data_IF_037304874055
#
_entry.id   IF_037304874055
#
_cell.length_a   1.000
_cell.length_b   1.000
_cell.length_c   1.000
_cell.angle_alpha   90.00
_cell.angle_beta   90.00
_cell.angle_gamma   90.00
#
_symmetry.space_group_name_H-M   'P 1'
#
loop_
_entity.id
_entity.type
_entity.pdbx_description
1 polymer ?
#
# COMPACT_ATOMS: atom_id res chain seq x y z
N UNK A 1 -6.37 -16.88 20.26
CA UNK A 1 -7.95 -16.29 20.26
C UNK A 1 -7.72 -14.81 19.49
N UNK A 2 -6.80 -14.19 19.76
CA UNK A 2 -6.12 -13.01 18.63
C UNK A 2 -6.11 -13.29 17.25
N UNK A 3 -5.38 -14.45 16.77
CA UNK A 3 -5.10 -14.59 15.78
C UNK A 3 -6.58 -14.71 15.04
N UNK A 4 -7.12 -15.56 15.41
CA UNK A 4 -8.06 -16.13 14.25
C UNK A 4 -9.57 -14.82 14.03
N UNK A 5 -9.75 -14.15 14.55
CA UNK A 5 -10.48 -12.56 14.85
C UNK A 5 -9.47 -12.08 13.55
N UNK A 6 -8.33 -12.03 13.57
CA UNK A 6 -7.91 -10.94 12.66
C UNK A 6 -7.46 -11.58 11.21
N UNK A 7 -7.35 -13.52 11.14
CA UNK A 7 -7.48 -13.82 9.74
C UNK A 7 -9.29 -14.23 9.29
N UNK A 8 -10.11 -13.76 10.17
CA UNK A 8 -11.28 -13.93 9.58
C UNK A 8 -11.51 -12.38 9.18
N UNK A 9 -10.89 -11.44 9.91
CA UNK A 9 -10.79 -10.13 9.55
C UNK A 9 -10.56 -9.68 7.70
N UNK A 10 -9.47 -10.35 7.77
CA UNK A 10 -8.75 -10.29 6.28
C UNK A 10 -9.02 -10.79 5.32
N UNK A 11 -9.85 -12.44 5.58
CA UNK A 11 -10.53 -12.86 4.72
C UNK A 11 -11.80 -12.17 4.10
N UNK A 12 -12.71 -11.30 5.26
CA UNK A 12 -13.73 -10.22 4.56
C UNK A 12 -13.28 -9.17 3.97
N UNK A 13 -12.27 -8.88 4.12
CA UNK A 13 -11.82 -7.83 3.13
C UNK A 13 -11.31 -8.01 1.97
N UNK A 14 -10.30 -9.38 1.83
CA UNK A 14 -9.93 -9.89 0.61
C UNK A 14 -11.47 -10.07 -0.17
N UNK A 15 -12.44 -10.57 0.08
CA UNK A 15 -13.84 -11.36 -0.58
C UNK A 15 -14.05 -9.96 -0.92
N UNK A 16 -14.48 -8.89 -0.17
CA UNK A 16 -15.52 -7.61 -0.25
C UNK A 16 -14.36 -6.54 -1.05
N UNK A 17 -13.08 -6.70 -0.93
CA UNK A 17 -12.62 -5.01 -1.85
C UNK A 17 -11.96 -5.87 -3.18
N UNK A 18 -12.33 -5.23 -4.30
CA UNK A 18 -11.74 -5.83 -5.43
C UNK A 18 -10.92 -5.02 -6.33
N UNK A 19 -10.92 -3.57 -5.72
CA UNK A 19 -10.09 -3.05 -6.91
C UNK A 19 -8.78 -2.09 -6.34
N UNK A 20 -7.56 -1.79 -7.20
CA UNK A 20 -6.50 -1.01 -6.67
C UNK A 20 -7.44 0.05 -5.52
N UNK A 21 -8.50 0.59 -5.98
CA UNK A 21 -8.57 1.90 -5.48
C UNK A 21 -9.79 1.39 -4.04
N UNK A 22 -10.03 0.37 -4.05
CA UNK A 22 -10.46 0.23 -2.92
C UNK A 22 -9.59 -0.32 -1.37
N UNK A 23 -8.27 -1.10 -2.00
CA UNK A 23 -7.28 -1.31 -1.14
C UNK A 23 -6.43 0.31 -0.66
N UNK A 24 -6.57 1.26 -1.85
CA UNK A 24 -5.71 2.53 -2.01
C UNK A 24 -6.51 3.12 -0.36
N UNK A 25 -7.68 3.06 -0.71
CA UNK A 25 -8.71 3.78 0.36
C UNK A 25 -8.36 3.07 1.80
N UNK A 26 -8.16 1.81 1.33
CA UNK A 26 -8.47 1.08 2.73
C UNK A 26 -6.98 1.37 3.80
N UNK A 27 -5.84 1.65 2.74
CA UNK A 27 -4.19 1.22 3.25
C UNK A 27 -4.07 3.08 3.63
N UNK A 28 -4.80 4.14 3.25
CA UNK A 28 -4.63 5.86 3.48
C UNK A 28 -5.06 5.75 5.28
N UNK A 29 -6.58 4.85 5.17
CA UNK A 29 -7.00 4.76 6.38
C UNK A 29 -6.47 4.16 7.72
N UNK A 30 -5.39 3.12 7.39
CA UNK A 30 -4.54 2.20 8.00
C UNK A 30 -3.79 3.16 8.30
N UNK A 31 -3.12 3.92 7.38
CA UNK A 31 -1.70 4.90 7.62
C UNK A 31 -1.90 5.89 8.67
N UNK A 32 -3.32 6.69 8.48
CA UNK A 32 -3.78 7.65 9.70
C UNK A 32 -3.48 7.31 10.66
N UNK A 33 -4.91 6.45 10.97
CA UNK A 33 -4.91 5.68 11.90
C UNK A 33 -3.81 4.85 12.87
N UNK A 34 -2.80 4.29 12.02
CA UNK A 34 -1.28 4.39 12.67
C UNK A 34 0.20 5.47 13.02
N UNK A 35 -0.21 6.77 12.39
CA UNK A 35 0.21 8.07 12.56
C UNK A 35 1.02 7.31 12.07
N UNK A 36 1.64 7.24 10.91
CA UNK A 36 3.18 7.55 9.94
C UNK A 36 3.24 8.85 10.07
N UNK A 37 4.55 8.83 10.02
CA UNK A 37 4.95 9.96 9.09
C UNK A 37 5.64 10.03 7.41
N UNK A 38 5.73 10.96 6.37
CA UNK A 38 5.51 10.75 5.77
C UNK A 38 6.89 11.71 5.45
N UNK A 39 7.50 11.31 3.97
CA UNK A 39 8.99 11.54 3.84
C UNK A 39 9.47 10.86 2.39
N UNK A 40 10.80 11.49 1.74
CA UNK A 40 11.29 10.73 0.44
C UNK A 40 10.16 10.50 -0.86
N UNK A 41 9.70 11.90 -1.13
CA UNK A 41 8.99 12.12 -2.26
C UNK A 41 7.49 11.59 -2.04
N UNK A 42 6.90 10.83 -0.69
CA UNK A 42 5.49 11.07 -0.65
C UNK A 42 4.73 11.85 0.17
N UNK A 43 3.94 12.91 0.26
CA UNK A 43 3.81 13.82 1.15
C UNK A 43 2.52 13.43 1.89
N UNK A 44 1.62 12.30 1.70
CA UNK A 44 0.54 12.09 2.51
C UNK A 44 0.32 10.64 2.12
N UNK A 45 -0.48 10.53 3.15
CA UNK A 45 -1.16 8.76 3.24
C UNK A 45 -1.72 8.34 1.62
N UNK A 46 -2.08 8.94 1.05
CA UNK A 46 -2.29 8.64 -0.85
C UNK A 46 -1.19 8.26 -1.40
N UNK A 47 -0.20 9.24 -1.57
CA UNK A 47 1.05 8.89 -1.71
C UNK A 47 1.34 7.91 -1.68
N UNK A 48 1.83 7.63 -0.16
CA UNK A 48 2.62 6.51 0.20
C UNK A 48 1.75 5.17 0.26
N UNK A 49 0.76 5.16 -0.39
CA UNK A 49 -0.35 3.84 -0.54
C UNK A 49 -0.21 3.44 -1.90
N UNK A 50 0.08 4.72 -2.98
CA UNK A 50 0.08 4.55 -4.14
C UNK A 50 0.91 4.00 -4.88
N UNK A 51 2.47 4.51 -3.87
CA UNK A 51 3.68 3.97 -4.07
C UNK A 51 3.93 2.49 -3.81
N UNK A 52 3.48 1.97 -2.63
CA UNK A 52 3.37 0.87 -2.04
C UNK A 52 2.68 -0.32 -2.76
N UNK A 53 1.15 0.13 -3.49
CA UNK A 53 0.28 -0.75 -4.46
C UNK A 53 1.10 -0.82 -5.55
N UNK A 54 1.75 0.10 -6.48
CA UNK A 54 1.58 -0.16 -7.34
C UNK A 54 3.29 -0.78 -7.60
N UNK A 55 4.04 -0.79 -6.50
CA UNK A 55 5.44 -1.36 -6.76
C UNK A 55 4.95 -2.66 -6.55
N UNK A 56 4.60 -3.44 -5.53
CA UNK A 56 3.87 -4.44 -5.79
C UNK A 56 3.18 -5.27 -7.24
N UNK A 57 2.49 -4.51 -7.25
CA UNK A 57 1.50 -4.73 -8.89
C UNK A 57 2.70 -4.50 -9.36
N UNK A 58 4.05 -4.30 -9.95
CA UNK A 58 5.00 -4.11 -10.81
C UNK A 58 4.36 -2.58 -12.04
N UNK A 59 3.55 -1.78 -11.05
CA UNK A 59 2.92 -0.67 -12.43
C UNK A 59 3.95 0.53 -11.96
N UNK A 60 4.75 1.26 -13.24
CA UNK A 60 5.31 2.17 -12.98
C UNK A 60 4.60 3.50 -12.35
N UNK A 61 5.33 4.25 -11.53
CA UNK A 61 4.46 5.50 -10.64
C UNK A 61 3.89 6.30 -11.18
N UNK A 62 4.56 6.42 -12.86
CA UNK A 62 3.58 7.13 -13.56
C UNK A 62 2.08 6.44 -14.17
N UNK A 63 1.83 5.49 -14.24
CA UNK A 63 0.63 4.74 -14.68
C UNK A 63 -0.59 5.87 -14.44
N UNK A 64 -0.93 5.21 -15.50
CA UNK A 64 -2.36 5.97 -15.71
C UNK A 64 -3.17 6.04 -14.26
N UNK A 65 -4.59 6.74 -14.03
CA UNK A 65 -5.33 6.37 -13.20
C UNK A 65 -6.24 5.93 -13.30
N UNK A 66 -6.60 5.29 -14.78
CA UNK A 66 -7.55 4.35 -15.09
C UNK A 66 -7.39 2.63 -14.48
N UNK A 67 -6.07 2.71 -14.27
CA UNK A 67 -5.61 1.37 -13.52
C UNK A 67 -5.99 1.18 -12.49
N UNK A 68 -6.47 2.33 -11.55
CA UNK A 68 -7.06 2.24 -10.23
C UNK A 68 -8.27 1.17 -10.10
N UNK A 69 -9.11 1.24 -11.36
CA UNK A 69 -10.31 0.82 -11.50
C UNK A 69 -10.03 -0.80 -11.79
N UNK A 70 -8.83 -0.99 -11.85
CA UNK A 70 -8.70 -2.36 -12.17
C UNK A 70 -8.79 -3.56 -10.98
N UNK A 71 -9.39 -4.78 -11.06
CA UNK A 71 -9.73 -5.62 -10.05
C UNK A 71 -8.34 -6.57 -10.23
N UNK A 72 -7.63 -6.51 -8.32
CA UNK A 72 -7.15 -7.43 -8.26
C UNK A 72 -7.28 -8.95 -8.31
N UNK A 73 -6.34 -9.90 -8.70
CA UNK A 73 -6.18 -11.11 -8.21
C UNK A 73 -6.77 -11.21 -6.64
N UNK A 74 -7.18 -12.75 -6.46
CA UNK A 74 -7.16 -12.91 -5.16
C UNK A 74 -5.54 -13.01 -4.34
N UNK A 75 -4.57 -13.71 -5.30
CA UNK A 75 -3.15 -13.04 -4.91
C UNK A 75 -2.96 -11.82 -4.49
N UNK A 76 -3.09 -10.72 -5.15
CA UNK A 76 -2.85 -9.47 -5.29
C UNK A 76 -3.44 -8.83 -3.67
N UNK A 77 -4.34 -9.52 -3.58
CA UNK A 77 -5.05 -8.67 -2.66
C UNK A 77 -4.57 -9.37 -1.39
N UNK A 78 -4.21 -10.37 -1.01
CA UNK A 78 -3.55 -11.21 -0.10
C UNK A 78 -2.23 -10.33 0.68
N UNK A 79 -1.11 -10.13 -0.58
CA UNK A 79 0.40 -9.37 -0.75
C UNK A 79 -0.40 -8.01 -0.09
N UNK A 80 -1.31 -7.10 -1.16
CA UNK A 80 -1.05 -6.00 -0.70
C UNK A 80 -1.72 -5.97 0.99
N UNK A 81 -2.94 -6.16 1.16
CA UNK A 81 -3.00 -6.39 2.95
C UNK A 81 -2.08 -6.52 3.76
N UNK A 82 -1.15 -7.85 3.57
CA UNK A 82 -0.23 -7.87 4.24
C UNK A 82 0.50 -7.03 4.20
N UNK A 83 0.99 -6.21 3.04
CA UNK A 83 2.24 -5.48 3.57
C UNK A 83 1.93 -3.86 4.11
N UNK A 84 0.46 -3.77 3.88
CA UNK A 84 -0.46 -2.34 4.22
C UNK A 84 -0.30 -2.70 6.02
N UNK A 85 -0.16 -4.03 6.34
CA UNK A 85 -0.17 -3.89 8.16
C UNK A 85 1.45 -4.40 8.40
N UNK A 86 1.99 -4.51 7.35
CA UNK A 86 3.65 -4.58 7.93
C UNK A 86 4.16 -3.20 7.88
N UNK A 87 3.37 -2.55 6.99
CA UNK A 87 4.21 -1.14 7.22
C UNK A 87 3.52 -0.07 8.21
N UNK A 88 2.22 -0.69 9.05
CA UNK A 88 1.53 0.36 10.14
C UNK A 88 2.14 -0.20 11.29
N UNK A 89 2.60 -1.05 11.38
CA UNK A 89 3.48 -2.09 12.51
C UNK A 89 4.55 -1.56 12.38
N UNK A 90 5.66 -1.85 11.40
CA UNK A 90 7.39 -1.71 11.77
C UNK A 90 7.46 -0.67 11.38
N UNK A 91 6.24 0.60 10.93
CA UNK A 91 6.62 2.19 10.53
C UNK A 91 7.61 2.07 9.62
N UNK A 92 8.55 1.56 8.66
CA UNK A 92 9.20 1.72 7.70
C UNK A 92 8.65 1.82 6.94
N UNK A 93 9.06 3.59 6.39
CA UNK A 93 9.28 3.89 4.97
C UNK A 93 9.09 3.13 3.72
N UNK A 94 8.13 3.24 3.01
CA UNK A 94 7.83 2.63 1.57
C UNK A 94 9.18 2.98 0.87
N UNK A 95 9.63 4.23 0.71
CA UNK A 95 10.75 4.28 0.37
C UNK A 95 11.92 2.78 0.53
N UNK A 96 12.42 2.54 1.86
CA UNK A 96 12.76 1.33 2.12
C UNK A 96 12.58 0.07 1.94
N UNK A 97 10.92 -0.29 1.88
CA UNK A 97 10.46 -1.40 1.59
C UNK A 97 10.76 -1.74 0.03
N UNK A 98 10.72 -0.99 -0.87
CA UNK A 98 11.06 -1.11 -2.57
C UNK A 98 12.70 -0.84 -2.95
N UNK A 99 13.11 -0.07 -2.04
CA UNK A 99 14.39 0.80 -2.09
C UNK A 99 14.60 1.40 -3.50
N UNK A 100 13.63 2.35 -3.37
CA UNK A 100 13.26 3.45 -4.38
C UNK A 100 12.32 4.73 -3.69
N UNK A 101 12.62 6.18 -3.46
CA UNK A 101 12.37 7.16 -3.29
C UNK A 101 12.06 8.26 -4.51
N UNK A 102 11.37 9.13 -4.46
CA UNK A 102 11.38 9.85 -5.03
C UNK A 102 11.71 11.25 -4.76
N UNK A 103 12.49 12.22 -5.42
CA UNK A 103 12.50 13.73 -5.67
C UNK A 103 12.69 14.59 -6.48
N UNK A 104 11.88 15.73 -6.04
CA UNK A 104 11.94 16.71 -7.53
C UNK A 104 11.56 16.20 -8.81
N UNK A 105 10.33 14.82 -8.58
CA UNK A 105 10.28 14.20 -9.57
C UNK A 105 11.26 13.47 -10.55
N UNK A 106 12.17 13.02 -9.86
CA UNK A 106 12.96 11.87 -10.02
C UNK A 106 13.31 10.81 -8.97
N UNK A 107 13.72 9.65 -9.46
CA UNK A 107 13.80 8.26 -8.71
C UNK A 107 15.51 8.36 -7.98
N UNK A 108 15.16 7.88 -7.47
CA UNK A 108 15.99 7.71 -6.55
C UNK A 108 16.63 5.82 -5.99
N UNK A 109 17.20 5.62 -5.88
CA UNK A 109 17.78 4.46 -5.21
C UNK A 109 18.18 4.94 -3.63
N UNK A 110 17.95 4.22 -2.73
CA UNK A 110 17.81 4.15 -1.52
C UNK A 110 17.81 2.94 -0.28
N UNK A 111 18.62 3.34 0.79
CA UNK A 111 19.03 1.75 1.61
C UNK A 111 18.82 2.29 3.11
#
# INVERSE_FOLDING_TARGET
MYTAAMEERHDDLIKSLLTIRDYTRLAMGRFTEAGLCYGHGTDNAWDEAIALIFHLLNLPHDADDRVLDARLTPNERRVILRMIETRCHEKIPVAYLTNRAWFAGLEFIVD
#
